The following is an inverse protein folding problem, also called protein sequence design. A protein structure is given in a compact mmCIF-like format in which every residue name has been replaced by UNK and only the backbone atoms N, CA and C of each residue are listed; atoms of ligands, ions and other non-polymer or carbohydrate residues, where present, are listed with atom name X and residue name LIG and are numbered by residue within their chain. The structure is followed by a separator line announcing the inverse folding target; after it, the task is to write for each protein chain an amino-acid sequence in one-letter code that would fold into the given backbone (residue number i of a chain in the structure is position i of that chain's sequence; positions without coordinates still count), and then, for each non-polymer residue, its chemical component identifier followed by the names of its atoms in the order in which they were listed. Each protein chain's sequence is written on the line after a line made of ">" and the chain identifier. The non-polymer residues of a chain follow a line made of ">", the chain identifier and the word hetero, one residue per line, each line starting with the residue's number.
data_IF_058333758483
#
_entry.id   IF_058333758483
#
_cell.length_a   1.000
_cell.length_b   1.000
_cell.length_c   1.000
_cell.angle_alpha   90.00
_cell.angle_beta   90.00
_cell.angle_gamma   90.00
#
_symmetry.space_group_name_H-M   'P 1'
#
loop_
_entity.id
_entity.type
_entity.pdbx_description
1 polymer ?
#
# COMPACT_ATOMS: atom_id res chain seq x y z
N UNK A 1 -6.18 8.46 -27.44
CA UNK A 1 -6.08 7.20 -26.84
C UNK A 1 -5.06 7.02 -26.42
N UNK A 2 -5.63 7.14 -24.67
CA UNK A 2 -4.89 6.95 -23.54
C UNK A 2 -4.02 6.03 -23.33
N UNK A 3 -3.06 5.66 -23.38
CA UNK A 3 -2.13 4.52 -22.82
C UNK A 3 -2.65 4.08 -21.75
N UNK A 4 -3.12 2.81 -22.18
CA UNK A 4 -3.51 1.95 -21.26
C UNK A 4 -2.43 0.74 -21.22
N UNK A 5 -1.43 1.25 -20.06
CA UNK A 5 -0.29 0.22 -19.65
C UNK A 5 -1.02 -0.55 -19.06
N UNK A 6 -0.95 -1.88 -19.22
CA UNK A 6 -1.38 -2.99 -18.36
C UNK A 6 -0.28 -2.76 -16.75
N UNK A 7 -0.55 -1.95 -16.01
CA UNK A 7 -0.44 -2.07 -14.98
C UNK A 7 0.28 -3.40 -14.37
N UNK A 8 2.02 -3.52 -13.77
CA UNK A 8 2.16 -5.02 -13.54
C UNK A 8 1.50 -5.56 -12.62
N UNK A 9 0.80 -4.87 -11.84
CA UNK A 9 0.47 -5.42 -10.75
C UNK A 9 1.07 -5.19 -9.08
N UNK A 10 2.33 -4.57 -9.56
CA UNK A 10 3.44 -4.77 -8.95
C UNK A 10 3.46 -3.05 -7.47
N UNK A 11 2.66 -2.45 -7.67
CA UNK A 11 2.51 -1.21 -7.26
C UNK A 11 2.15 -1.69 -5.15
N UNK A 12 1.38 -3.03 -5.37
CA UNK A 12 0.88 -2.49 -3.76
C UNK A 12 2.17 -3.92 -3.48
N UNK A 13 2.17 -4.35 -4.06
CA UNK A 13 3.21 -5.94 -3.49
C UNK A 13 4.75 -4.90 -2.88
N UNK A 14 4.91 -4.19 -4.00
CA UNK A 14 6.07 -3.14 -3.06
C UNK A 14 5.73 -2.94 -2.08
N UNK A 15 4.63 -2.00 -1.83
CA UNK A 15 4.32 -1.27 -0.73
C UNK A 15 4.12 -2.23 0.21
N UNK A 16 3.50 -3.49 -0.12
CA UNK A 16 3.60 -4.36 1.38
C UNK A 16 5.26 -4.55 1.49
N UNK A 17 5.66 -5.19 0.88
CA UNK A 17 7.23 -5.53 1.36
C UNK A 17 7.84 -4.27 2.49
N UNK A 18 7.77 -2.98 1.30
CA UNK A 18 8.09 -1.74 2.29
C UNK A 18 8.11 -1.66 3.74
N UNK A 19 6.04 -1.49 3.94
CA UNK A 19 5.29 -2.09 5.28
C UNK A 19 6.12 -2.77 5.94
N UNK A 20 6.09 -3.85 5.81
CA UNK A 20 6.73 -5.25 6.65
C UNK A 20 7.60 -5.11 6.82
N UNK A 21 8.90 -4.30 6.11
CA UNK A 21 9.78 -4.38 6.65
C UNK A 21 9.98 -3.10 7.82
N UNK A 22 9.60 -2.36 7.65
CA UNK A 22 9.31 -1.50 8.52
C UNK A 22 8.39 -1.88 9.96
N UNK A 23 8.03 -3.03 9.81
CA UNK A 23 7.47 -3.62 11.55
C UNK A 23 6.04 -3.30 10.91
N UNK A 24 5.69 -3.27 9.94
CA UNK A 24 3.85 -2.26 9.93
C UNK A 24 3.33 -3.08 8.86
N UNK A 25 2.20 -3.05 9.29
CA UNK A 25 0.62 -3.68 8.66
C UNK A 25 -0.18 -2.84 7.61
N UNK A 26 -0.20 -3.24 6.57
CA UNK A 26 -1.40 -2.79 5.46
C UNK A 26 -2.50 -3.22 5.08
N UNK A 27 -3.47 -2.57 5.32
CA UNK A 27 -4.92 -3.04 5.16
C UNK A 27 -5.58 -2.44 4.14
N UNK A 28 -6.49 -3.39 3.19
CA UNK A 28 -7.54 -2.99 2.13
C UNK A 28 -8.40 -2.94 2.51
N UNK A 29 -9.23 -1.74 2.25
CA UNK A 29 -10.78 -1.51 2.13
C UNK A 29 -11.48 -1.40 1.77
N UNK A 30 -12.59 -1.98 0.82
CA UNK A 30 -13.24 -2.06 -0.37
C UNK A 30 -15.06 -1.32 -0.08
N UNK A 31 -15.16 0.18 -0.57
CA UNK A 31 -16.29 0.54 -0.20
C UNK A 31 -16.84 1.02 -2.14
N UNK A 32 -17.58 0.01 -2.06
CA UNK A 32 -18.38 0.01 -3.85
C UNK A 32 -17.07 -0.14 -5.20
N UNK A 33 -16.90 1.14 -6.18
CA UNK A 33 -16.12 1.24 -6.38
C UNK A 33 -14.80 1.53 -6.41
N UNK A 34 -14.66 1.83 -5.16
CA UNK A 34 -13.29 2.81 -4.37
C UNK A 34 -12.55 1.11 -3.15
N UNK A 35 -11.75 1.56 -3.26
CA UNK A 35 -10.69 0.92 -1.97
C UNK A 35 -9.67 2.44 -1.10
N UNK A 36 -9.84 1.67 -0.15
CA UNK A 36 -8.98 2.95 0.84
C UNK A 36 -7.60 1.60 1.18
N UNK A 37 -6.27 1.91 0.84
CA UNK A 37 -5.17 1.56 1.89
C UNK A 37 -4.78 2.05 3.18
N UNK A 38 -4.88 1.04 4.12
CA UNK A 38 -4.44 1.76 5.10
C UNK A 38 -3.31 1.30 5.80
N UNK A 39 -2.17 1.87 5.96
CA UNK A 39 -0.94 1.89 6.86
C UNK A 39 -0.60 1.71 8.05
N UNK A 40 -0.53 0.54 8.79
CA UNK A 40 -0.03 1.24 10.30
C UNK A 40 1.58 1.17 10.08
N UNK A 41 2.32 1.99 10.81
CA UNK A 41 3.91 1.83 11.14
C UNK A 41 3.60 2.41 12.01
N UNK A 42 4.74 1.31 13.13
CA UNK A 42 5.34 1.59 14.23
C UNK A 42 6.16 3.19 14.56
N UNK A 43 5.38 3.89 15.45
CA UNK A 43 6.02 5.20 15.99
C UNK A 43 7.12 5.51 16.48
N UNK A 44 8.31 6.04 15.61
CA UNK A 44 9.70 5.97 15.57
C UNK A 44 9.81 7.07 16.76
N UNK A 45 10.56 6.62 18.01
CA UNK A 45 10.55 7.77 19.12
C UNK A 45 11.99 8.37 18.91
N UNK A 46 11.84 9.61 18.32
CA UNK A 46 12.86 10.77 18.44
C UNK A 46 13.69 10.87 19.66
N UNK A 47 14.74 10.56 20.09
CA UNK A 47 16.04 10.73 21.61
C UNK A 47 16.41 12.29 21.30
#
# INVERSE_FOLDING_TARGET
>A
MGRQTEGSGLGLSIVKSIVELHGGEIKIEIHGDQFNVILHLPKQRLI
#
